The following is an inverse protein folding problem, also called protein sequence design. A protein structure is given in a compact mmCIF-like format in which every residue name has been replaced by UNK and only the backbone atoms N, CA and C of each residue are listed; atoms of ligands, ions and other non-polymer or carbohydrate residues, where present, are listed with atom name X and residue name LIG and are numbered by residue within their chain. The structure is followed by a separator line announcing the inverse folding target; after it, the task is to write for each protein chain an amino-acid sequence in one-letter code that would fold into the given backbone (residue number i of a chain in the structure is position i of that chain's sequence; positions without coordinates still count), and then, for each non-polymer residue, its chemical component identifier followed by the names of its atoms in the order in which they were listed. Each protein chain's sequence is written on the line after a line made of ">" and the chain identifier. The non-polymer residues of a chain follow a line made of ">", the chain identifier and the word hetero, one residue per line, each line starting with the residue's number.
data_IF_127364866520
#
_entry.id   IF_127364866520
#
_cell.length_a   1.000
_cell.length_b   1.000
_cell.length_c   1.000
_cell.angle_alpha   90.00
_cell.angle_beta   90.00
_cell.angle_gamma   90.00
#
_symmetry.space_group_name_H-M   'P 1'
#
loop_
_entity.id
_entity.type
_entity.pdbx_description
1 polymer ?
#
# COMPACT_ATOMS: atom_id res chain seq x y z
N UNK A 1 -21.22 -4.00 -1.24
CA UNK A 1 -20.33 -2.89 -0.72
C UNK A 1 -18.96 -3.28 -1.56
N UNK A 2 -19.01 -2.54 -2.62
CA UNK A 2 -17.46 -2.49 -3.62
C UNK A 2 -16.36 -2.27 -2.86
N UNK A 3 -15.61 -3.02 -2.75
CA UNK A 3 -14.26 -2.99 -2.07
C UNK A 3 -13.50 -1.39 -3.28
N UNK A 4 -12.89 -0.78 -2.45
CA UNK A 4 -12.79 0.87 -2.93
C UNK A 4 -11.35 0.07 -3.82
N UNK A 5 -10.96 -1.13 -3.32
CA UNK A 5 -9.28 -1.52 -3.95
C UNK A 5 -9.50 -2.20 -5.46
N UNK A 6 -11.00 -2.64 -5.50
CA UNK A 6 -11.11 -3.37 -6.73
C UNK A 6 -10.13 -2.89 -7.94
N UNK A 7 -10.25 -0.80 -7.94
CA UNK A 7 -9.75 -0.13 -9.33
C UNK A 7 -8.03 -0.13 -9.09
N UNK A 8 -7.74 -0.68 -8.19
CA UNK A 8 -5.94 -0.95 -7.84
C UNK A 8 -5.77 -2.15 -7.88
N UNK A 9 -6.45 -2.98 -8.08
CA UNK A 9 -5.87 -4.43 -8.24
C UNK A 9 -5.40 -4.50 -10.26
N UNK A 10 -4.67 -4.74 -10.57
CA UNK A 10 -2.90 -5.47 -10.81
C UNK A 10 -2.04 -4.53 -10.44
N UNK A 11 -2.28 -2.86 -10.13
CA UNK A 11 -1.77 -1.89 -10.25
C UNK A 11 -0.67 -1.74 -9.06
N UNK A 12 0.43 -1.40 -8.94
CA UNK A 12 1.19 -1.05 -7.84
C UNK A 12 0.82 0.79 -7.46
N UNK A 13 0.83 1.14 -6.46
CA UNK A 13 -0.21 2.48 -6.06
C UNK A 13 0.18 3.08 -4.90
N UNK A 14 1.12 4.61 -4.95
CA UNK A 14 1.45 5.19 -3.85
C UNK A 14 -0.22 5.01 -2.99
N UNK A 15 0.42 5.13 -1.71
CA UNK A 15 -0.57 5.04 -0.57
C UNK A 15 0.46 6.51 0.55
N UNK A 16 -0.43 7.04 1.05
CA UNK A 16 -0.15 7.81 2.43
C UNK A 16 -0.53 7.29 3.79
N UNK A 17 0.18 6.85 4.88
CA UNK A 17 -0.32 7.02 5.98
C UNK A 17 -1.11 7.49 7.29
N UNK A 18 -2.16 7.67 7.69
CA UNK A 18 -2.57 8.25 8.20
C UNK A 18 -2.66 7.84 9.77
N UNK A 19 -1.47 7.67 10.31
CA UNK A 19 -0.96 6.95 11.51
C UNK A 19 -0.38 7.96 11.92
N UNK A 20 -0.38 8.11 13.32
CA UNK A 20 0.31 9.29 14.07
C UNK A 20 1.81 9.32 13.62
N UNK A 21 2.66 8.03 14.14
CA UNK A 21 3.73 7.75 13.80
C UNK A 21 4.15 7.70 12.95
N UNK A 22 3.67 7.55 11.61
CA UNK A 22 4.00 7.43 9.93
C UNK A 22 3.02 8.15 9.48
N UNK A 23 2.89 9.62 9.87
CA UNK A 23 1.75 10.40 9.45
C UNK A 23 3.03 11.17 7.85
N UNK A 24 2.37 11.47 6.57
CA UNK A 24 3.32 11.80 5.75
C UNK A 24 4.16 10.75 4.38
N UNK A 25 4.24 9.55 5.40
CA UNK A 25 5.14 8.59 4.57
C UNK A 25 4.39 8.01 3.46
N UNK A 26 5.25 7.87 2.04
CA UNK A 26 4.64 7.58 1.09
C UNK A 26 5.10 6.16 0.76
N UNK A 27 4.20 5.18 0.96
CA UNK A 27 4.40 3.96 0.67
C UNK A 27 4.01 3.17 -0.61
N UNK A 28 4.12 1.96 -0.76
CA UNK A 28 3.64 1.11 -1.71
C UNK A 28 2.93 0.28 -1.51
N UNK A 29 1.31 -0.21 -2.06
CA UNK A 29 1.28 -1.22 -1.72
C UNK A 29 1.40 -2.31 -2.47
N UNK A 30 1.58 -3.57 -1.87
CA UNK A 30 1.80 -4.86 -2.88
C UNK A 30 0.49 -5.76 -2.54
N UNK A 31 -0.03 -5.94 -1.66
CA UNK A 31 -1.13 -7.30 -1.64
C UNK A 31 -2.15 -7.20 -0.55
N UNK A 32 -3.54 -7.43 -0.80
CA UNK A 32 -4.32 -7.39 0.60
C UNK A 32 -4.73 -8.85 0.97
N UNK A 33 -4.62 -8.99 2.02
CA UNK A 33 -4.72 -10.50 2.82
C UNK A 33 -6.64 -10.53 2.71
N UNK A 34 -6.32 -11.75 3.20
CA UNK A 34 -7.96 -12.42 3.74
C UNK A 34 -8.85 -11.54 4.40
N UNK A 35 -8.41 -10.88 4.96
CA UNK A 35 -9.35 -10.27 6.34
C UNK A 35 -9.51 -8.43 5.88
N UNK A 36 -9.60 -7.89 4.18
CA UNK A 36 -9.27 -6.24 4.06
C UNK A 36 -7.87 -5.74 4.79
N UNK A 37 -7.33 -6.31 5.02
CA UNK A 37 -6.09 -6.06 5.28
C UNK A 37 -4.76 -6.05 4.33
N UNK A 38 -4.10 -4.60 4.25
CA UNK A 38 -3.22 -4.34 3.18
C UNK A 38 -1.73 -4.62 3.60
N UNK A 39 -1.25 -5.16 2.48
CA UNK A 39 0.30 -5.29 3.01
C UNK A 39 0.95 -4.01 2.38
N UNK A 40 1.29 -3.49 2.93
CA UNK A 40 2.50 -1.94 2.47
C UNK A 40 3.80 -1.90 2.66
N UNK A 41 4.64 -1.50 1.93
CA UNK A 41 6.25 -1.14 2.24
C UNK A 41 6.27 0.08 1.65
N UNK A 42 7.21 0.53 2.65
CA UNK A 42 7.91 1.67 2.11
C UNK A 42 9.28 1.55 1.15
N UNK A 43 9.87 2.14 0.86
CA UNK A 43 11.28 2.57 0.05
C UNK A 43 12.40 2.62 1.23
N UNK A 44 12.89 1.25 1.48
CA UNK A 44 13.31 0.98 2.70
C UNK A 44 14.68 2.44 3.04
N UNK A 45 15.19 2.83 1.33
CA UNK A 45 16.16 3.89 1.73
C UNK A 45 16.00 4.87 1.88
N UNK A 46 14.56 5.49 1.73
CA UNK A 46 13.78 6.65 2.27
C UNK A 46 13.06 6.89 3.36
N UNK A 47 12.16 6.13 3.81
CA UNK A 47 11.06 5.65 4.74
C UNK A 47 11.50 4.77 5.74
N UNK A 48 12.30 4.32 6.07
CA UNK A 48 12.76 3.35 7.59
C UNK A 48 11.52 2.31 7.46
N UNK A 49 10.32 2.20 6.70
CA UNK A 49 9.08 1.48 6.50
C UNK A 49 9.68 0.00 6.47
N UNK A 50 9.45 -0.63 6.85
CA UNK A 50 9.28 -2.40 6.50
C UNK A 50 7.95 -2.84 5.62
N UNK A 51 8.04 -3.82 5.71
CA UNK A 51 6.84 -4.71 5.51
C UNK A 51 5.74 -4.54 6.67
N UNK A 52 4.42 -3.57 6.44
CA UNK A 52 3.63 -3.86 7.63
C UNK A 52 2.18 -4.33 6.71
N UNK A 53 1.37 -4.97 7.79
CA UNK A 53 -0.15 -4.81 7.30
C UNK A 53 -1.33 -3.95 8.28
N UNK A 54 -1.56 -3.42 7.32
CA UNK A 54 -2.39 -1.86 7.66
C UNK A 54 -3.96 -2.36 7.11
N UNK A 55 -5.11 -1.65 8.05
CA UNK A 55 -6.34 -1.22 7.99
C UNK A 55 -6.56 -0.13 6.92
N UNK A 56 -7.50 -0.40 6.09
CA UNK A 56 -7.84 0.54 4.99
C UNK A 56 -8.34 1.88 5.26
N UNK A 57 -8.75 1.74 6.30
CA UNK A 57 -9.53 3.05 7.23
C UNK A 57 -8.65 3.93 7.57
N UNK A 58 -7.00 3.77 7.65
CA UNK A 58 -6.05 4.98 8.46
C UNK A 58 -5.21 4.94 6.64
N UNK A 59 -5.49 4.75 5.22
CA UNK A 59 -4.89 4.67 4.54
C UNK A 59 -5.54 5.96 3.43
N UNK A 60 -5.02 7.06 2.83
CA UNK A 60 -5.60 7.86 1.60
C UNK A 60 -4.95 7.03 0.06
N UNK A 61 -4.84 6.60 -0.53
CA UNK A 61 -5.22 5.86 -1.85
C UNK A 61 -4.72 7.43 -2.60
N UNK A 62 -3.27 7.53 -3.54
CA UNK A 62 -3.42 8.60 -4.29
C UNK A 62 -3.49 7.83 -5.29
N UNK A 63 -3.57 9.15 -6.73
CA UNK A 63 -3.58 8.69 -8.50
C UNK A 63 -2.17 8.05 -8.68
N UNK A 64 -1.49 8.17 -8.12
CA UNK A 64 -0.02 8.02 -8.48
C UNK A 64 0.15 6.39 -8.61
N UNK A 65 0.37 5.87 -10.09
CA UNK A 65 0.63 5.09 -10.36
C UNK A 65 2.08 4.47 -10.74
N UNK A 66 2.48 3.34 -10.33
CA UNK A 66 3.89 3.27 -10.60
C UNK A 66 3.88 2.50 -10.94
N UNK A 67 4.59 2.00 -12.38
CA UNK A 67 4.67 0.47 -13.24
C UNK A 67 5.98 -0.15 -12.70
N UNK A 68 5.74 -0.91 -12.18
CA UNK A 68 7.23 -1.91 -11.46
C UNK A 68 6.84 -3.13 -11.90
N UNK A 69 7.94 -3.69 -13.79
CA UNK A 69 7.62 -4.53 -14.44
C UNK A 69 7.88 -5.59 -13.84
N UNK A 70 8.34 -5.99 -12.97
CA UNK A 70 8.81 -6.90 -12.37
C UNK A 70 8.45 -7.65 -10.80
N UNK A 71 7.49 -7.74 -9.99
CA UNK A 71 7.19 -7.96 -8.55
C UNK A 71 6.55 -9.05 -8.89
N UNK A 72 7.23 -10.08 -8.26
CA UNK A 72 6.81 -11.61 -8.17
C UNK A 72 6.15 -11.56 -6.97
N UNK A 73 4.53 -11.92 -6.82
CA UNK A 73 3.92 -11.44 -5.43
C UNK A 73 3.87 -12.92 -5.46
N UNK A 74 4.43 -13.61 -4.78
CA UNK A 74 4.44 -14.98 -4.30
C UNK A 74 3.92 -14.95 -3.44
N UNK A 75 2.75 -15.51 -2.96
CA UNK A 75 1.56 -16.18 -1.85
C UNK A 75 1.46 -15.15 -0.63
#
# INVERSE_FOLDING_TARGET
>A
MANQIAWIYPRITVLILHAVRFRDKRLVFLNQLDYGQLVITGLFKVDSVQFRRVNQAYIIFTSNIINVGAVDQQR
#
